data_IF_371700279779
#
_entry.id   IF_371700279779
#
_cell.length_a   1.000
_cell.length_b   1.000
_cell.length_c   1.000
_cell.angle_alpha   90.00
_cell.angle_beta   90.00
_cell.angle_gamma   90.00
#
_symmetry.space_group_name_H-M   'P 1'
#
loop_
_entity.id
_entity.type
_entity.pdbx_description
1 polymer ?
#
# COMPACT_ATOMS: atom_id res chain seq x y z
N UNK A 1 4.34 -12.66 -20.22
CA UNK A 1 3.93 -11.91 -18.84
C UNK A 1 3.51 -10.60 -19.19
N UNK A 2 4.75 -9.68 -18.99
CA UNK A 2 4.79 -8.43 -19.46
C UNK A 2 3.49 -7.73 -20.14
N UNK A 3 3.24 -8.38 -21.65
CA UNK A 3 2.44 -7.65 -22.27
C UNK A 3 0.70 -8.17 -21.96
N UNK A 4 0.60 -9.04 -21.19
CA UNK A 4 -0.62 -8.98 -20.80
C UNK A 4 -0.51 -8.07 -19.33
N UNK A 5 0.74 -7.74 -18.58
CA UNK A 5 0.06 -7.08 -17.27
C UNK A 5 -0.03 -5.51 -17.66
N UNK A 6 0.74 -5.44 -19.03
CA UNK A 6 0.60 -3.94 -19.48
C UNK A 6 -1.43 -3.59 -19.91
N UNK A 7 -1.77 -4.94 -20.73
CA UNK A 7 -2.70 -4.54 -21.53
C UNK A 7 -4.13 -4.68 -20.20
N UNK A 8 -3.64 -5.20 -18.99
CA UNK A 8 -4.69 -5.45 -17.96
C UNK A 8 -4.64 -4.83 -17.14
N UNK A 9 -3.21 -3.89 -16.91
CA UNK A 9 -3.40 -2.88 -15.74
C UNK A 9 -2.99 -2.02 -15.85
N UNK A 10 -2.41 -1.53 -17.16
CA UNK A 10 -2.04 0.01 -17.57
C UNK A 10 -3.01 0.46 -18.70
N UNK A 11 -3.58 -0.28 -19.85
CA UNK A 11 -4.51 0.13 -20.73
C UNK A 11 -5.92 -0.38 -20.26
N UNK A 12 -5.97 -1.05 -19.26
CA UNK A 12 -7.08 -1.13 -19.33
C UNK A 12 -7.55 -1.61 -17.44
N UNK A 13 -8.55 -1.28 -16.99
CA UNK A 13 -8.86 -1.59 -15.11
C UNK A 13 -9.33 -3.23 -15.19
N UNK A 14 -8.28 -3.84 -15.77
CA UNK A 14 -9.13 -5.53 -15.59
C UNK A 14 -8.10 -6.73 -14.89
N UNK A 15 -8.53 -7.07 -13.57
CA UNK A 15 -7.82 -8.07 -13.03
C UNK A 15 -7.60 -9.18 -13.28
N UNK A 16 -6.52 -9.88 -13.23
CA UNK A 16 -6.03 -10.56 -14.44
C UNK A 16 -4.95 -11.99 -13.33
N UNK A 17 -5.34 -13.34 -13.83
CA UNK A 17 -4.40 -14.46 -13.45
C UNK A 17 -3.75 -14.92 -14.36
N UNK A 18 -2.56 -15.22 -14.30
CA UNK A 18 -1.84 -15.84 -14.97
C UNK A 18 -1.22 -17.12 -14.11
N UNK A 19 -1.42 -18.24 -14.89
CA UNK A 19 -0.80 -19.30 -14.34
C UNK A 19 -0.23 -20.35 -15.63
N UNK A 20 0.94 -20.99 -15.56
CA UNK A 20 1.70 -21.38 -16.20
C UNK A 20 1.22 -23.12 -16.69
N UNK A 21 1.18 -23.53 -17.62
CA UNK A 21 0.85 -24.67 -18.13
C UNK A 21 1.44 -26.12 -17.47
N UNK A 22 2.42 -25.70 -16.79
CA UNK A 22 3.77 -26.75 -16.64
C UNK A 22 3.23 -26.86 -14.97
N UNK A 23 2.30 -26.46 -14.35
CA UNK A 23 1.79 -26.42 -12.81
C UNK A 23 0.66 -26.39 -12.76
N UNK A 24 -0.33 -26.61 -13.90
CA UNK A 24 -1.62 -26.90 -13.89
C UNK A 24 -2.00 -28.60 -14.86
N UNK A 25 -1.17 -28.56 -15.09
CA UNK A 25 -0.98 -30.06 -16.54
C UNK A 25 0.45 -30.33 -16.50
N UNK A 26 0.81 -31.00 -15.08
CA UNK A 26 2.51 -31.57 -15.22
C UNK A 26 2.22 -32.86 -16.05
N UNK A 27 3.70 -33.43 -16.28
CA UNK A 27 3.48 -34.40 -17.46
C UNK A 27 3.30 -35.50 -16.68
N UNK A 28 3.57 -35.74 -15.52
CA UNK A 28 3.67 -37.04 -14.45
C UNK A 28 2.28 -37.53 -14.46
N UNK A 29 2.14 -38.79 -14.24
CA UNK A 29 0.83 -39.33 -14.35
C UNK A 29 0.02 -39.42 -13.05
N UNK A 30 0.83 -38.86 -12.12
CA UNK A 30 0.35 -38.25 -10.22
C UNK A 30 0.24 -37.03 -10.26
N UNK A 31 -0.68 -36.33 -10.29
CA UNK A 31 -0.69 -35.04 -10.18
C UNK A 31 -0.88 -34.37 -8.98
N UNK A 32 0.47 -34.91 -8.12
CA UNK A 32 1.08 -34.17 -6.42
C UNK A 32 0.71 -32.69 -6.30
N UNK A 33 -0.44 -32.50 -5.44
CA UNK A 33 0.04 -30.89 -5.08
C UNK A 33 -0.93 -30.05 -6.14
N UNK A 34 -1.56 -30.08 -6.79
CA UNK A 34 -2.53 -29.87 -7.69
C UNK A 34 -3.55 -28.89 -7.11
N UNK A 35 -4.64 -29.59 -6.22
CA UNK A 35 -5.59 -29.11 -5.27
C UNK A 35 -4.64 -27.60 -4.75
N UNK A 36 -3.92 -27.61 -4.43
CA UNK A 36 -3.08 -26.78 -3.51
C UNK A 36 -2.61 -25.55 -3.90
N UNK A 37 -2.16 -25.90 -5.44
CA UNK A 37 -1.75 -25.30 -6.47
C UNK A 37 -3.03 -24.57 -6.51
N UNK A 38 -4.42 -24.70 -6.71
CA UNK A 38 -6.00 -24.49 -7.67
C UNK A 38 -6.20 -24.04 -6.42
N UNK A 39 -5.97 -24.18 -5.22
CA UNK A 39 -6.50 -23.02 -4.30
C UNK A 39 -5.53 -21.99 -4.04
N UNK A 40 -4.45 -21.69 -3.98
CA UNK A 40 -3.29 -20.87 -3.46
C UNK A 40 -4.31 -19.98 -4.93
N UNK A 41 -4.30 -20.26 -6.03
CA UNK A 41 -4.72 -19.62 -7.25
C UNK A 41 -6.01 -19.06 -7.56
N UNK A 42 -7.20 -19.51 -6.45
CA UNK A 42 -8.56 -19.09 -6.03
C UNK A 42 -8.28 -17.78 -5.07
N UNK A 43 -7.26 -18.13 -4.20
CA UNK A 43 -6.99 -17.26 -3.07
C UNK A 43 -6.74 -16.25 -3.62
N UNK A 44 -5.49 -16.15 -4.76
CA UNK A 44 -5.31 -14.93 -5.55
C UNK A 44 -6.49 -14.40 -6.34
N UNK A 45 -7.47 -14.69 -7.10
CA UNK A 45 -8.28 -14.29 -7.36
C UNK A 45 -9.42 -13.62 -6.57
N UNK A 46 -9.51 -14.74 -5.45
CA UNK A 46 -10.65 -13.95 -4.18
C UNK A 46 -9.90 -12.50 -3.75
N UNK A 47 -9.19 -12.30 -3.44
CA UNK A 47 -8.35 -11.03 -3.33
C UNK A 47 -8.12 -10.23 -4.64
N UNK A 48 -7.88 -10.32 -5.67
CA UNK A 48 -8.11 -9.33 -6.48
C UNK A 48 -9.55 -8.55 -6.85
N UNK A 49 -10.50 -9.86 -6.16
CA UNK A 49 -12.55 -9.44 -6.55
C UNK A 49 -12.69 -9.00 -5.42
N UNK A 50 -11.62 -8.38 -4.35
CA UNK A 50 -11.95 -7.69 -2.59
C UNK A 50 -12.21 -7.94 -2.00
N UNK A 51 -12.05 -9.93 -2.21
CA UNK A 51 -12.46 -10.84 -1.11
C UNK A 51 -11.13 -10.97 0.29
N UNK A 52 -11.48 -10.69 1.21
CA UNK A 52 -10.56 -11.32 2.30
C UNK A 52 -10.76 -13.03 3.05
N UNK A 53 -9.82 -13.71 2.10
CA UNK A 53 -8.96 -15.17 2.32
C UNK A 53 -9.20 -15.35 4.33
N UNK A 54 -9.10 -14.45 5.12
CA UNK A 54 -8.99 -14.50 6.31
C UNK A 54 -8.58 -13.15 6.67
N UNK A 55 -8.69 -13.12 8.41
CA UNK A 55 -8.61 -11.66 9.02
C UNK A 55 -7.86 -11.72 10.30
N UNK A 56 -6.96 -11.30 10.68
CA UNK A 56 -7.09 -10.98 12.15
C UNK A 56 -8.03 -10.05 13.09
N UNK A 57 -8.54 -10.25 14.24
CA UNK A 57 -9.35 -9.31 14.43
C UNK A 57 -8.40 -8.18 15.26
N UNK A 58 -8.43 -6.89 14.72
CA UNK A 58 -7.89 -5.58 15.37
C UNK A 58 -8.74 -4.87 16.08
N UNK A 59 -8.97 -4.71 17.46
CA UNK A 59 -9.51 -4.57 18.49
C UNK A 59 -10.07 -2.67 18.36
N UNK A 60 -8.96 -2.36 17.74
CA UNK A 60 -9.49 -0.49 17.32
C UNK A 60 -9.55 -0.40 16.23
N UNK A 61 -10.72 0.66 16.87
CA UNK A 61 -11.37 1.35 15.74
C UNK A 61 -10.84 2.70 14.66
N UNK A 62 -11.12 3.64 13.57
CA UNK A 62 -10.36 4.68 13.52
C UNK A 62 -8.97 4.18 12.96
N UNK A 63 -8.70 2.49 12.89
CA UNK A 63 -7.16 2.51 12.30
C UNK A 63 -6.57 3.00 10.97
N UNK A 64 -5.92 3.72 10.83
CA UNK A 64 -5.29 3.67 9.14
C UNK A 64 -3.91 3.12 9.27
N UNK A 65 -3.67 1.95 8.44
CA UNK A 65 -2.18 1.22 8.40
C UNK A 65 -2.06 2.02 6.79
N UNK A 66 -0.88 1.96 6.73
CA UNK A 66 -0.08 2.81 5.35
C UNK A 66 1.13 2.13 4.76
N UNK A 67 1.10 1.91 3.98
CA UNK A 67 2.21 0.58 3.72
C UNK A 67 3.23 1.76 2.42
N UNK A 68 4.57 2.21 2.37
CA UNK A 68 4.88 2.60 0.77
C UNK A 68 6.40 2.31 0.99
N UNK A 69 6.40 1.48 -0.46
CA UNK A 69 7.53 1.13 -0.93
C UNK A 69 8.50 1.57 -2.10
N UNK A 70 9.59 1.83 -2.38
CA UNK A 70 10.12 2.17 -3.92
C UNK A 70 10.81 1.29 -4.54
N UNK A 71 10.52 0.45 -5.88
CA UNK A 71 11.20 -0.49 -6.85
C UNK A 71 11.93 0.82 -8.05
N UNK A 72 13.31 0.54 -8.04
CA UNK A 72 13.68 0.93 -8.84
C UNK A 72 13.45 -0.50 -10.21
N UNK A 73 13.45 0.97 -11.43
CA UNK A 73 12.82 -0.07 -12.73
C UNK A 73 14.42 -0.37 -13.19
N UNK A 74 13.91 -2.04 -14.17
CA UNK A 74 15.47 -2.54 -14.44
C UNK A 74 15.35 -2.03 -15.70
N UNK A 75 14.38 -1.46 -16.53
CA UNK A 75 14.36 -1.03 -17.99
C UNK A 75 15.27 0.62 -17.97
N UNK A 76 14.63 1.30 -16.76
CA UNK A 76 15.49 2.50 -16.61
C UNK A 76 15.89 3.00 -15.36
N UNK A 77 17.14 3.21 -15.04
CA UNK A 77 18.10 3.03 -14.38
C UNK A 77 17.91 4.69 -13.72
N UNK A 78 17.23 5.50 -14.31
CA UNK A 78 16.93 6.77 -13.68
C UNK A 78 15.21 7.07 -13.34
N UNK A 79 14.59 5.62 -13.27
CA UNK A 79 13.33 5.95 -12.71
C UNK A 79 13.01 4.98 -11.60
N UNK A 80 12.16 5.40 -11.19
CA UNK A 80 11.71 4.53 -9.93
C UNK A 80 9.96 4.72 -9.64
N UNK A 81 9.44 3.50 -9.18
CA UNK A 81 7.92 3.63 -8.92
C UNK A 81 8.12 3.51 -7.10
N UNK A 82 6.95 4.74 -6.71
CA UNK A 82 6.62 4.55 -5.23
C UNK A 82 5.22 3.77 -5.45
N UNK A 83 4.83 2.91 -4.67
CA UNK A 83 3.96 2.01 -4.10
C UNK A 83 2.98 2.61 -2.75
N UNK A 84 2.31 3.05 -3.20
CA UNK A 84 1.22 3.92 -1.84
C UNK A 84 0.03 2.69 -1.33
N UNK A 85 -0.08 2.46 -0.13
CA UNK A 85 -1.40 1.57 0.07
C UNK A 85 -2.08 1.73 1.20
N UNK A 86 -3.18 1.84 1.60
CA UNK A 86 -3.61 2.26 2.98
C UNK A 86 -5.22 1.40 2.95
N UNK A 87 -4.62 1.17 4.62
CA UNK A 87 -6.91 -0.08 4.72
C UNK A 87 -7.69 1.21 4.75
N UNK A 88 -8.36 0.86 4.93
CA UNK A 88 -10.19 1.90 4.85
C UNK A 88 -10.64 1.42 6.00
N UNK A 89 -10.14 1.35 7.44
CA UNK A 89 -10.60 0.38 8.47
C UNK A 89 -10.53 -0.87 8.32
N UNK A 90 -9.57 -1.67 8.62
CA UNK A 90 -9.95 -3.22 8.70
C UNK A 90 -10.51 -3.85 9.80
N UNK A 91 -11.39 -2.94 11.49
CA UNK A 91 -12.39 -3.56 11.70
C UNK A 91 -14.02 -3.41 11.14
N UNK A 92 -13.62 -2.27 10.14
CA UNK A 92 -15.20 -2.51 9.25
C UNK A 92 -14.65 -2.93 7.92
N UNK A 93 -13.71 -2.27 7.25
CA UNK A 93 -13.59 -3.19 5.50
C UNK A 93 -12.21 -3.84 5.39
N UNK A 94 -12.66 -4.04 3.98
CA UNK A 94 -11.01 -5.09 4.04
C UNK A 94 -10.55 -4.49 2.81
N UNK A 95 -10.89 -3.09 2.19
CA UNK A 95 -10.57 -2.59 1.60
C UNK A 95 -9.28 -1.98 1.27
N UNK A 96 -8.23 -1.63 0.58
CA UNK A 96 -7.24 -0.51 0.11
C UNK A 96 -7.53 0.37 -0.74
N UNK A 97 -6.62 1.23 -0.37
CA UNK A 97 -6.60 2.53 -1.36
C UNK A 97 -5.13 1.95 -1.68
N UNK A 98 -4.85 2.31 -3.06
CA UNK A 98 -3.67 2.17 -3.43
C UNK A 98 -3.70 3.08 -4.63
N UNK A 99 -1.87 3.79 -4.44
CA UNK A 99 -1.50 4.50 -5.67
C UNK A 99 0.38 4.16 -6.43
N UNK A 100 0.35 4.45 -7.30
CA UNK A 100 1.83 4.19 -7.92
C UNK A 100 2.23 5.31 -8.44
N UNK A 101 2.96 5.73 -8.13
CA UNK A 101 3.50 7.24 -9.03
C UNK A 101 5.14 6.61 -9.18
N UNK A 102 4.88 7.05 -10.66
CA UNK A 102 7.10 7.30 -11.58
C UNK A 102 7.42 8.38 -10.71
N UNK A 103 8.61 8.63 -10.32
CA UNK A 103 9.42 9.41 -9.83
C UNK A 103 11.01 9.13 -10.76
N UNK A 104 11.57 10.24 -10.65
CA UNK A 104 12.80 10.47 -11.52
C UNK A 104 13.90 10.14 -10.51
N UNK A 105 14.86 9.59 -10.73
CA UNK A 105 16.27 9.40 -9.20
C UNK A 105 16.82 11.00 -9.15
N UNK A 106 16.80 11.07 -7.97
CA UNK A 106 16.94 12.96 -7.56
C UNK A 106 15.76 13.20 -7.11
N UNK A 107 14.44 13.36 -7.28
CA UNK A 107 13.29 13.99 -7.10
C UNK A 107 12.88 13.37 -5.47
N UNK A 108 12.32 14.80 -5.21
CA UNK A 108 11.80 14.29 -3.37
C UNK A 108 10.91 13.40 -3.48
N UNK A 109 10.57 12.04 -2.85
CA UNK A 109 9.54 11.38 -2.11
C UNK A 109 8.77 11.93 -1.56
N UNK A 110 8.96 12.89 -0.46
CA UNK A 110 8.20 13.23 0.52
C UNK A 110 6.88 13.86 -0.17
N UNK A 111 7.05 15.11 -1.07
CA UNK A 111 6.01 15.39 -1.68
C UNK A 111 4.93 14.85 -2.03
N UNK A 112 5.25 12.96 -3.34
CA UNK A 112 4.29 12.91 -4.07
C UNK A 112 3.96 11.88 -2.75
N UNK A 113 4.28 11.31 -1.79
CA UNK A 113 3.94 10.64 -0.33
C UNK A 113 3.04 11.40 0.15
N UNK A 114 3.20 12.94 0.43
CA UNK A 114 2.01 13.61 1.12
C UNK A 114 0.83 13.72 0.32
N UNK A 115 0.56 13.98 -0.98
CA UNK A 115 -0.07 14.21 -1.94
C UNK A 115 -0.89 12.56 -2.00
N UNK A 116 -0.59 11.49 -1.80
CA UNK A 116 -0.93 10.23 -1.57
C UNK A 116 -1.62 9.79 -0.65
N UNK A 117 -1.25 10.29 0.31
CA UNK A 117 -1.37 10.48 1.81
C UNK A 117 -3.42 11.50 1.96
N UNK A 118 -3.29 12.62 1.33
CA UNK A 118 -4.43 13.19 1.32
C UNK A 118 -5.17 12.80 0.46
N UNK A 119 -4.87 11.96 -0.51
CA UNK A 119 -6.00 10.93 -1.29
C UNK A 119 -6.82 9.71 -0.85
N UNK A 120 -5.68 9.40 0.34
CA UNK A 120 -6.46 8.37 1.07
C UNK A 120 -6.69 8.17 1.75
N UNK A 121 -6.97 9.74 2.72
CA UNK A 121 -7.77 10.44 3.67
C UNK A 121 -8.89 10.38 3.34
N UNK A 122 -9.15 10.99 1.83
CA UNK A 122 -10.27 11.23 1.36
C UNK A 122 -10.95 10.06 0.70
N UNK A 123 -10.50 8.92 0.62
CA UNK A 123 -11.13 7.39 0.65
C UNK A 123 -11.71 6.85 1.56
N UNK A 124 -10.99 7.11 2.81
CA UNK A 124 -11.26 7.05 3.96
C UNK A 124 -12.55 7.89 4.38
N UNK A 125 -12.30 8.97 4.23
CA UNK A 125 -13.25 9.84 5.28
C UNK A 125 -14.88 9.01 4.00
N UNK A 126 -14.75 9.30 2.25
CA UNK A 126 -15.71 8.90 1.89
C UNK A 126 -16.34 7.70 2.15
N UNK A 127 -15.88 6.66 3.01
CA UNK A 127 -15.98 5.10 3.04
C UNK A 127 -16.80 5.55 4.78
N UNK A 128 -16.35 6.27 5.56
CA UNK A 128 -16.74 5.63 6.95
C UNK A 128 -17.26 7.47 7.56
N UNK A 129 -17.16 8.42 6.79
CA UNK A 129 -17.75 10.21 7.18
C UNK A 129 -16.85 10.60 8.22
N UNK A 130 -15.44 10.34 8.59
CA UNK A 130 -14.91 10.57 9.32
C UNK A 130 -13.35 10.47 8.66
N UNK A 131 -12.38 11.11 9.73
CA UNK A 131 -10.85 11.07 9.61
C UNK A 131 -10.11 10.10 10.19
N UNK A 132 -9.27 8.97 9.97
CA UNK A 132 -8.69 8.19 10.83
C UNK A 132 -8.10 8.86 12.13
N UNK A 133 -8.25 8.27 13.52
CA UNK A 133 -7.77 8.87 14.69
C UNK A 133 -6.45 8.34 15.00
N UNK A 134 -5.78 7.05 13.78
CA UNK A 134 -4.66 6.60 14.38
C UNK A 134 -3.99 6.31 12.55
N UNK A 135 -3.31 6.73 12.15
CA UNK A 135 -2.02 6.47 11.90
C UNK A 135 -0.71 5.59 11.87
N UNK A 136 -0.87 4.26 11.16
CA UNK A 136 0.31 3.60 11.21
C UNK A 136 1.37 3.53 10.12
N UNK A 137 2.52 4.42 10.08
CA UNK A 137 3.02 4.26 8.26
C UNK A 137 4.13 3.55 8.47
N UNK A 138 4.18 2.29 7.67
CA UNK A 138 5.31 1.73 7.50
C UNK A 138 6.63 1.90 6.30
N UNK A 139 7.20 2.21 6.08
CA UNK A 139 8.26 2.61 4.99
C UNK A 139 9.47 1.79 4.80
N UNK A 140 9.36 0.98 3.37
CA UNK A 140 10.52 0.25 2.86
C UNK A 140 11.57 0.55 2.57
N UNK A 141 12.46 0.05 2.46
CA UNK A 141 13.77 0.09 1.29
C UNK A 141 14.45 1.52 1.93
N UNK A 142 14.41 1.95 3.61
CA UNK A 142 15.11 2.81 3.40
C UNK A 142 16.84 2.51 4.20
N UNK A 143 17.88 2.47 3.70
CA UNK A 143 19.14 2.39 4.89
C UNK A 143 19.09 3.10 5.59
N UNK A 144 20.22 2.88 6.82
CA UNK A 144 20.95 3.27 7.94
C UNK A 144 21.41 4.80 7.57
N UNK A 145 22.11 4.65 6.64
CA UNK A 145 23.29 6.12 6.19
C UNK A 145 21.73 7.11 5.62
N UNK A 146 20.70 6.91 5.53
CA UNK A 146 19.00 7.58 4.85
C UNK A 146 18.10 7.89 5.83
N UNK A 147 18.10 7.01 7.26
CA UNK A 147 17.04 7.10 7.98
C UNK A 147 17.35 8.90 8.42
N UNK A 148 18.27 9.38 8.73
CA UNK A 148 17.78 10.85 9.07
C UNK A 148 17.63 11.42 8.40
N UNK A 149 17.38 11.75 6.93
CA UNK A 149 17.05 12.13 5.91
C UNK A 149 15.38 11.79 5.36
N UNK A 150 15.19 10.40 5.96
CA UNK A 150 14.03 10.66 5.83
C UNK A 150 12.93 11.38 6.77
N UNK A 151 13.42 10.51 8.20
CA UNK A 151 12.74 11.57 9.41
C UNK A 151 12.56 13.45 9.06
N UNK A 152 13.44 13.80 8.64
CA UNK A 152 13.72 15.33 8.95
C UNK A 152 13.07 15.57 7.52
N UNK A 153 12.87 15.07 6.24
CA UNK A 153 12.09 15.44 5.31
C UNK A 153 10.40 14.63 5.06
N UNK A 154 10.87 13.52 5.04
CA UNK A 154 9.56 12.76 4.43
C UNK A 154 8.48 12.77 5.68
N UNK A 155 8.71 12.28 6.86
CA UNK A 155 8.58 12.72 8.20
C UNK A 155 7.36 13.85 8.35
N UNK A 156 8.42 14.83 8.35
CA UNK A 156 7.93 16.50 8.88
C UNK A 156 7.29 17.06 7.50
N UNK A 157 7.45 16.91 6.05
CA UNK A 157 6.52 17.53 5.25
C UNK A 157 4.66 16.65 5.26
N UNK A 158 4.85 15.17 5.54
CA UNK A 158 3.90 14.12 5.64
C UNK A 158 3.01 14.93 7.22
N UNK A 159 3.53 14.88 8.32
CA UNK A 159 2.85 15.46 9.68
C UNK A 159 2.85 17.20 9.60
N UNK A 160 3.28 18.06 8.95
CA UNK A 160 2.60 19.21 8.20
C UNK A 160 1.34 19.33 7.70
N UNK A 161 1.41 18.43 6.47
CA UNK A 161 0.34 18.28 5.39
C UNK A 161 -0.73 17.53 6.37
N UNK A 162 -1.14 16.56 7.08
CA UNK A 162 -1.35 15.91 8.33
C UNK A 162 -2.36 16.99 8.89
N UNK A 163 -1.25 17.60 9.41
CA UNK A 163 -1.97 18.90 10.70
C UNK A 163 -3.01 19.81 10.17
N UNK A 164 -2.50 20.31 8.34
CA UNK A 164 -3.44 21.15 7.81
C UNK A 164 -4.83 20.43 7.64
N UNK A 165 -4.70 19.69 6.87
CA UNK A 165 -5.67 18.61 6.80
C UNK A 165 -6.91 18.08 7.94
N UNK A 166 -6.36 17.89 9.21
CA UNK A 166 -7.38 18.19 10.31
C UNK A 166 -8.05 19.08 10.67
N UNK A 167 -6.66 20.36 11.20
CA UNK A 167 -7.14 21.50 11.18
C UNK A 167 -8.15 22.02 10.23
N UNK A 168 -8.51 21.66 8.76
CA UNK A 168 -9.15 21.96 8.36
C UNK A 168 -10.50 21.91 8.41
N UNK A 169 -10.51 19.97 8.93
CA UNK A 169 -11.73 18.92 9.45
C UNK A 169 -12.09 19.67 10.47
N UNK A 170 -11.67 20.30 11.23
CA UNK A 170 -11.94 21.12 12.59
C UNK A 170 -11.29 20.22 13.91
N UNK A 171 -11.02 19.03 13.83
CA UNK A 171 -10.44 18.15 14.70
C UNK A 171 -8.82 18.34 15.42
N UNK A 172 -8.82 19.61 15.61
CA UNK A 172 -7.56 20.26 16.16
C UNK A 172 -7.32 19.00 17.53
N UNK A 173 -8.29 18.97 18.63
CA UNK A 173 -7.37 18.05 19.67
C UNK A 173 -7.11 16.86 19.28
N UNK A 174 -6.96 16.05 18.73
CA UNK A 174 -7.14 14.64 18.21
C UNK A 174 -5.49 14.18 17.60
N UNK A 175 -5.47 15.41 17.12
CA UNK A 175 -3.93 15.77 16.65
C UNK A 175 -2.95 15.81 17.46
N UNK A 176 -3.61 16.50 18.87
CA UNK A 176 -2.53 16.15 19.96
C UNK A 176 -2.74 14.69 20.16
N UNK A 177 -2.99 13.59 19.90
CA UNK A 177 -4.18 12.02 20.65
C UNK A 177 -3.88 11.42 19.44
N UNK A 178 -2.72 12.05 18.29
CA UNK A 178 -2.02 11.36 17.24
C UNK A 178 -0.64 11.58 17.80
N UNK A 179 -0.24 10.79 18.61
CA UNK A 179 0.86 9.98 18.87
C UNK A 179 0.93 9.16 16.81
N UNK A 180 1.13 10.25 15.94
CA UNK A 180 1.51 9.35 14.62
C UNK A 180 2.76 8.69 15.43
N UNK A 181 2.88 7.62 15.47
CA UNK A 181 3.95 6.44 15.58
C UNK A 181 3.84 5.70 14.24
N UNK A 182 4.33 6.58 14.13
CA UNK A 182 5.46 6.75 12.47
C UNK A 182 6.39 5.38 12.80
N UNK A 183 5.81 4.72 13.07
CA UNK A 183 6.67 3.63 13.57
C UNK A 183 7.32 3.51 12.29
N UNK A 184 8.82 3.90 12.05
CA UNK A 184 9.57 3.61 10.79
C UNK A 184 9.97 2.41 11.33
N UNK A 185 9.60 1.62 11.36
CA UNK A 185 10.13 0.08 11.03
C UNK A 185 10.67 -0.27 9.51
N UNK A 186 11.34 0.13 9.81
CA UNK A 186 12.72 -0.28 8.61
C UNK A 186 12.74 -1.38 8.64
N UNK A 187 12.78 -2.48 7.83
CA UNK A 187 12.39 -3.75 8.19
C UNK A 187 13.84 -3.95 7.83
N UNK A 188 14.36 -5.27 8.87
CA UNK A 188 15.49 -5.52 8.64
C UNK A 188 15.60 -6.41 8.07
N UNK A 189 16.94 -6.09 7.02
CA UNK A 189 17.54 -6.63 6.06
C UNK A 189 19.01 -7.78 6.83
#
# INVERSE_FOLDING_TARGET
YSCIKKRTCVDRPVPSQVVTLKVIAPRQQKPTGLMSIATKVVIQMNAKLMGAPWQVVIPLHGLMTVGFDVCHSPKNKNKSYGAFVATMDQKESFRYFSTVNEHIKGQELSEQMSVNMACALRSYQEQHRSLPERILFFRDGVGDGQLYQVVNSEVNTLKDRLDEIYKSAGKQEELCRLPATMLFLTTWD
#
